data_IF_968630526760
#
_entry.id   IF_968630526760
#
_cell.length_a   1.000
_cell.length_b   1.000
_cell.length_c   1.000
_cell.angle_alpha   90.00
_cell.angle_beta   90.00
_cell.angle_gamma   90.00
#
_symmetry.space_group_name_H-M   'P 1'
#
loop_
_entity.id
_entity.type
_entity.pdbx_description
1 polymer ?
#
# COMPACT_ATOMS: atom_id res chain seq x y z
N UNK A 1 -31.85 14.03 -4.18
CA UNK A 1 -31.66 12.42 -4.73
C UNK A 1 -31.23 12.08 -5.99
N UNK A 2 -30.35 11.54 -5.64
CA UNK A 2 -29.51 10.01 -4.84
C UNK A 2 -27.94 10.43 -4.35
N UNK A 3 -27.64 10.32 -3.18
CA UNK A 3 -26.46 10.50 -2.72
C UNK A 3 -25.69 9.35 -3.57
N UNK A 4 -24.74 9.53 -4.57
CA UNK A 4 -24.21 8.54 -5.30
C UNK A 4 -22.67 8.29 -4.75
N UNK A 5 -22.67 7.38 -3.99
CA UNK A 5 -21.22 6.72 -3.85
C UNK A 5 -20.29 7.64 -3.13
N UNK A 6 -19.84 7.69 -2.04
CA UNK A 6 -18.54 8.34 -1.35
C UNK A 6 -17.45 7.03 -1.35
N UNK A 7 -17.36 7.11 -2.45
CA UNK A 7 -15.58 6.88 -2.96
C UNK A 7 -15.21 7.93 -3.40
N UNK A 8 -14.50 8.79 -2.34
CA UNK A 8 -13.40 9.64 -2.70
C UNK A 8 -12.26 9.02 -3.00
N UNK A 9 -11.44 9.92 -3.98
CA UNK A 9 -10.50 9.13 -4.32
C UNK A 9 -9.34 9.05 -3.40
N UNK A 10 -9.05 10.44 -2.39
CA UNK A 10 -7.77 9.79 -1.58
C UNK A 10 -8.26 8.56 -0.50
N UNK A 11 -9.90 8.50 -0.38
CA UNK A 11 -9.85 7.25 0.78
C UNK A 11 -9.56 5.90 -0.26
N UNK A 12 -9.81 5.80 -1.47
CA UNK A 12 -9.25 4.40 -2.49
C UNK A 12 -7.64 4.78 -2.08
N UNK A 13 -6.89 5.29 -2.79
CA UNK A 13 -5.72 5.80 -2.65
C UNK A 13 -5.32 5.38 -1.43
N UNK A 14 -5.43 5.66 -0.17
CA UNK A 14 -5.41 4.85 1.14
C UNK A 14 -5.36 3.42 1.30
N UNK A 15 -7.01 3.23 1.00
CA UNK A 15 -6.92 1.45 1.14
C UNK A 15 -5.82 1.01 0.42
N UNK A 16 -6.16 1.45 -1.08
CA UNK A 16 -5.00 0.61 -1.93
C UNK A 16 -3.57 0.73 -1.20
N UNK A 17 -3.01 1.86 -1.19
CA UNK A 17 -1.61 1.93 0.07
C UNK A 17 -1.27 0.99 0.61
N UNK A 18 -2.64 0.79 1.66
CA UNK A 18 -2.69 -0.24 2.72
C UNK A 18 -2.66 -1.67 2.41
N UNK A 19 -3.33 -2.13 1.26
CA UNK A 19 -3.50 -3.13 0.80
C UNK A 19 -1.76 -3.48 0.45
N UNK A 20 -1.08 -2.49 -0.70
CA UNK A 20 -0.32 -2.82 -1.17
C UNK A 20 1.05 -3.68 -0.16
N UNK A 21 1.05 -2.57 1.15
CA UNK A 21 1.72 -2.98 2.51
C UNK A 21 1.23 -4.54 2.81
N UNK A 22 -0.01 -4.89 2.76
CA UNK A 22 -0.57 -6.20 3.65
C UNK A 22 -0.04 -7.12 3.11
N UNK A 23 -0.31 -7.01 1.47
CA UNK A 23 0.14 -8.05 0.69
C UNK A 23 1.28 -8.36 0.30
N UNK A 24 2.41 -7.15 0.13
CA UNK A 24 3.93 -7.44 0.76
C UNK A 24 4.34 -8.07 1.87
N UNK A 25 3.83 -7.62 2.96
CA UNK A 25 4.15 -8.60 4.20
C UNK A 25 3.47 -10.02 4.12
N UNK A 26 2.11 -10.04 3.83
CA UNK A 26 1.80 -11.52 3.65
C UNK A 26 2.67 -12.37 2.49
N UNK A 27 2.92 -12.04 1.73
CA UNK A 27 3.24 -12.95 0.70
C UNK A 27 5.02 -13.15 0.99
N UNK A 28 5.78 -12.36 1.63
CA UNK A 28 6.87 -12.60 2.50
C UNK A 28 6.79 -13.21 3.32
N UNK A 29 6.14 -13.28 3.83
CA UNK A 29 5.93 -14.04 5.46
C UNK A 29 5.02 -15.20 5.17
N UNK A 30 4.51 -15.59 4.15
CA UNK A 30 3.90 -16.97 3.47
C UNK A 30 4.70 -17.49 2.77
N UNK A 31 5.80 -16.71 1.54
CA UNK A 31 6.46 -17.83 1.02
C UNK A 31 7.80 -18.25 1.72
N UNK A 32 8.17 -17.11 2.65
CA UNK A 32 9.29 -17.74 2.90
C UNK A 32 9.14 -19.22 4.41
N UNK A 33 7.80 -18.69 4.71
CA UNK A 33 7.54 -20.28 5.92
C UNK A 33 7.41 -21.15 4.84
N UNK A 34 6.55 -21.24 3.68
CA UNK A 34 6.55 -22.21 2.78
C UNK A 34 7.59 -22.74 2.48
N UNK A 35 8.79 -21.97 1.21
CA UNK A 35 9.94 -22.49 0.67
C UNK A 35 11.16 -22.08 1.74
N UNK A 36 11.09 -21.52 2.75
CA UNK A 36 12.22 -21.51 4.06
C UNK A 36 13.21 -20.40 3.07
N UNK A 37 12.79 -18.87 2.42
CA UNK A 37 13.10 -18.36 1.82
C UNK A 37 13.51 -17.04 2.55
N UNK A 38 13.61 -17.18 3.30
CA UNK A 38 13.65 -15.86 4.73
C UNK A 38 14.69 -14.63 4.15
N UNK A 39 15.61 -15.07 3.32
CA UNK A 39 16.80 -14.13 2.83
C UNK A 39 17.20 -14.14 1.11
N UNK A 40 16.53 -15.10 0.55
CA UNK A 40 16.11 -15.17 -1.22
C UNK A 40 16.09 -13.89 -1.48
N UNK A 41 16.60 -13.71 -2.62
CA UNK A 41 16.91 -12.34 -3.37
C UNK A 41 15.92 -12.26 -4.27
N UNK A 42 15.62 -13.37 -4.90
CA UNK A 42 14.41 -13.15 -5.95
C UNK A 42 13.02 -12.50 -5.34
N UNK A 43 13.08 -13.60 -3.94
CA UNK A 43 11.43 -12.43 -3.13
C UNK A 43 11.79 -11.78 -2.42
N UNK A 44 13.32 -11.21 -2.39
CA UNK A 44 12.88 -9.68 -2.04
C UNK A 44 12.76 -8.78 -2.92
N UNK A 45 13.60 -9.22 -4.60
CA UNK A 45 12.65 -8.25 -5.86
C UNK A 45 11.55 -7.93 -6.26
N UNK A 46 10.56 -8.97 -5.81
CA UNK A 46 9.24 -8.84 -5.69
C UNK A 46 8.61 -8.08 -4.58
N UNK A 47 8.98 -8.02 -3.56
CA UNK A 47 8.30 -7.76 -2.38
C UNK A 47 8.45 -5.87 -2.25
N UNK A 48 10.09 -6.00 -2.15
CA UNK A 48 10.36 -4.20 -1.88
C UNK A 48 9.61 -3.80 -2.82
N UNK A 49 9.56 -3.55 -4.29
CA UNK A 49 8.99 -2.59 -5.02
C UNK A 49 7.12 -2.79 -4.27
N UNK A 50 6.79 -3.48 -4.23
CA UNK A 50 5.12 -3.61 -3.99
C UNK A 50 5.33 -2.61 -2.23
N UNK A 51 5.81 -3.39 -1.66
CA UNK A 51 5.86 -2.51 -0.37
C UNK A 51 6.55 -1.04 -0.48
N UNK A 52 7.60 -0.14 -1.10
CA UNK A 52 7.90 0.88 -1.32
C UNK A 52 6.42 2.13 -2.48
N UNK A 53 5.91 1.09 -3.01
CA UNK A 53 4.80 1.30 -3.66
C UNK A 53 3.65 1.90 -3.01
N UNK A 54 3.39 1.10 -2.12
CA UNK A 54 2.13 1.29 -0.77
C UNK A 54 2.62 2.17 -0.23
N UNK A 55 3.70 2.46 0.71
CA UNK A 55 4.23 3.47 1.26
C UNK A 55 4.04 4.80 0.24
N UNK A 56 4.70 4.66 -0.64
CA UNK A 56 4.44 6.01 -1.70
C UNK A 56 3.12 6.48 -2.07
N UNK A 57 1.88 5.40 -2.46
CA UNK A 57 1.12 6.11 -2.26
C UNK A 57 -0.18 6.65 -1.18
N UNK A 58 0.51 6.64 0.11
CA UNK A 58 -0.32 6.44 0.96
C UNK A 58 0.39 8.37 1.47
N UNK A 59 2.21 8.55 1.12
CA UNK A 59 2.96 9.76 1.54
C UNK A 59 2.26 10.57 0.09
N UNK A 60 1.89 10.32 -0.72
CA UNK A 60 1.41 11.30 -2.03
C UNK A 60 -0.16 11.38 -1.30
N UNK A 61 -0.73 10.23 -0.88
CA UNK A 61 -2.31 10.97 -0.17
C UNK A 61 -2.27 11.92 0.23
N UNK A 62 -1.13 11.86 1.72
CA UNK A 62 -1.05 12.73 2.77
C UNK A 62 -0.61 14.11 1.93
N UNK A 63 0.36 14.11 1.00
CA UNK A 63 0.50 15.78 0.56
C UNK A 63 -0.45 16.12 -0.23
N UNK A 64 -0.90 15.55 -1.50
CA UNK A 64 -2.20 16.23 -1.95
C UNK A 64 -3.18 16.43 -1.42
N UNK A 65 -3.76 15.71 -0.31
CA UNK A 65 -4.80 15.67 0.65
C UNK A 65 -5.18 16.20 1.76
N UNK A 66 -3.44 16.16 2.16
CA UNK A 66 -3.65 16.48 4.12
C UNK A 66 -3.28 17.84 4.65
N UNK A 67 -3.26 18.61 3.14
CA UNK A 67 -2.96 20.22 3.55
C UNK A 67 -4.61 20.29 4.03
N UNK A 68 -5.34 20.64 5.17
CA UNK A 68 -5.94 21.81 5.61
C UNK A 68 -5.84 23.16 4.78
N UNK A 69 -7.00 24.10 4.37
CA UNK A 69 -6.68 25.08 4.01
C UNK A 69 -6.41 26.12 5.38
N UNK A 70 -4.91 26.61 5.63
CA UNK A 70 -4.27 27.64 6.54
C UNK A 70 -5.17 28.99 6.28
N UNK A 71 -6.49 28.85 7.23
CA UNK A 71 -6.90 30.58 7.69
C UNK A 71 -5.69 31.25 8.47
#
# INVERSE_FOLDING_TARGET
>A
MRTAGYVTVPNILRFIGLALIIIAAGFYIGWSIIYGTWTDIGLYSFVAPVFVFGILTLMYVQEKFGQKPQN
#
